data_IF_987330179835
#
_entry.id   IF_987330179835
#
_cell.length_a   1.000
_cell.length_b   1.000
_cell.length_c   1.000
_cell.angle_alpha   90.00
_cell.angle_beta   90.00
_cell.angle_gamma   90.00
#
_symmetry.space_group_name_H-M   'P 1'
#
loop_
_entity.id
_entity.type
_entity.pdbx_description
1 polymer ?
#
# COMPACT_ATOMS: atom_id res chain seq x y z
N UNK A 1 6.71 42.46 -15.28
CA UNK A 1 7.51 41.54 -14.89
C UNK A 1 7.17 40.76 -13.30
N UNK A 2 6.70 39.66 -12.94
CA UNK A 2 7.37 38.52 -12.76
C UNK A 2 6.31 37.29 -12.72
N UNK A 3 6.84 36.24 -13.50
CA UNK A 3 5.61 35.28 -13.93
C UNK A 3 6.21 34.45 -12.29
N UNK A 4 4.88 34.04 -11.80
CA UNK A 4 4.95 32.75 -11.25
C UNK A 4 5.64 31.87 -11.28
N UNK A 5 6.89 31.45 -10.12
CA UNK A 5 7.59 30.00 -9.92
C UNK A 5 7.04 29.21 -10.43
N UNK A 6 5.67 28.80 -10.74
CA UNK A 6 5.74 27.48 -11.26
C UNK A 6 4.57 26.52 -9.90
N UNK A 7 4.34 27.04 -9.34
CA UNK A 7 4.06 26.53 -7.54
C UNK A 7 2.73 26.19 -8.06
N UNK A 8 2.19 25.01 -8.10
CA UNK A 8 0.92 24.74 -7.90
C UNK A 8 0.16 25.24 -5.80
N UNK A 9 0.66 25.16 -5.16
CA UNK A 9 0.33 25.78 -4.02
C UNK A 9 1.41 27.08 -3.75
N UNK A 10 0.93 27.75 -3.43
CA UNK A 10 1.11 29.65 -3.52
C UNK A 10 0.93 30.01 -2.35
N UNK A 11 1.07 31.12 -1.48
CA UNK A 11 1.37 31.92 -0.38
C UNK A 11 0.77 33.22 -1.05
N UNK A 12 0.10 34.23 -0.58
CA UNK A 12 -0.76 35.10 -1.10
C UNK A 12 1.06 36.06 -1.62
N UNK A 13 1.80 36.18 -0.89
CA UNK A 13 3.38 36.44 -1.68
C UNK A 13 4.19 36.35 -2.74
N UNK A 14 3.35 35.07 -3.20
CA UNK A 14 3.99 34.37 -4.41
C UNK A 14 5.10 33.30 -4.10
N UNK A 15 5.18 33.23 -2.89
CA UNK A 15 6.07 32.49 -2.12
C UNK A 15 5.60 30.59 -2.13
N UNK A 16 6.02 29.58 -2.02
CA UNK A 16 5.84 28.21 -1.94
C UNK A 16 5.20 28.82 -0.31
N UNK A 17 3.91 27.42 -0.33
CA UNK A 17 3.54 28.10 1.40
C UNK A 17 4.34 27.01 1.87
N UNK A 18 3.88 27.75 3.21
CA UNK A 18 5.13 26.74 4.39
C UNK A 18 4.42 25.89 5.49
N UNK A 19 4.50 24.49 4.98
CA UNK A 19 4.15 23.81 5.99
C UNK A 19 3.12 23.69 7.51
N UNK A 20 4.21 24.67 8.10
CA UNK A 20 3.45 24.69 9.88
C UNK A 20 2.43 25.92 9.78
N UNK A 21 2.41 26.51 8.79
CA UNK A 21 1.20 27.59 8.49
C UNK A 21 0.29 26.93 8.16
N UNK A 22 0.16 25.70 7.34
CA UNK A 22 -1.23 24.75 7.29
C UNK A 22 -1.34 24.44 8.46
N UNK A 23 -0.40 23.60 9.02
CA UNK A 23 -0.75 22.87 10.75
C UNK A 23 -1.00 23.80 11.69
N UNK A 24 -0.33 24.93 11.63
CA UNK A 24 -0.94 26.11 12.85
C UNK A 24 -2.28 26.75 12.40
N UNK A 25 -2.71 26.70 11.27
CA UNK A 25 -3.69 27.73 10.98
C UNK A 25 -4.78 26.71 10.76
N UNK A 26 -4.91 25.50 9.80
CA UNK A 26 -5.92 25.00 9.31
C UNK A 26 -5.97 23.64 10.00
N UNK A 27 -4.75 22.76 10.20
CA UNK A 27 -5.24 21.51 10.80
C UNK A 27 -5.33 21.25 11.71
N UNK A 28 -4.41 21.65 12.77
CA UNK A 28 -4.60 21.49 14.36
C UNK A 28 -5.83 22.09 15.02
N UNK A 29 -6.20 23.14 14.33
CA UNK A 29 -8.13 23.87 14.71
C UNK A 29 -8.65 23.19 14.01
N UNK A 30 -8.96 22.22 13.52
CA UNK A 30 -9.59 21.18 12.58
C UNK A 30 -9.59 20.09 13.66
N UNK A 31 -8.25 19.02 13.75
CA UNK A 31 -8.27 18.19 15.08
C UNK A 31 -8.96 18.97 16.17
N UNK A 32 -8.43 19.59 16.94
CA UNK A 32 -9.04 20.78 18.22
C UNK A 32 -10.84 20.19 18.25
N UNK A 33 -11.19 20.67 17.34
CA UNK A 33 -12.76 20.72 16.50
C UNK A 33 -12.82 19.75 16.62
N UNK A 34 -12.19 17.98 16.14
CA UNK A 34 -12.96 17.46 16.08
C UNK A 34 -12.69 16.19 17.23
N UNK A 35 -11.90 17.03 18.51
CA UNK A 35 -11.02 16.08 19.52
C UNK A 35 -10.58 15.02 19.28
N UNK A 36 -10.16 15.59 18.05
CA UNK A 36 -8.94 14.43 17.72
C UNK A 36 -7.42 14.69 18.33
N UNK A 37 -6.51 13.88 18.32
CA UNK A 37 -5.30 13.37 19.21
C UNK A 37 -4.21 14.68 17.50
N UNK A 38 -3.41 15.60 18.49
CA UNK A 38 -2.66 16.64 17.49
C UNK A 38 -1.91 15.42 16.73
N UNK A 39 -2.15 15.76 15.69
CA UNK A 39 -1.41 15.00 14.44
C UNK A 39 -0.40 16.16 13.20
N UNK A 40 0.39 15.68 12.66
CA UNK A 40 1.00 16.18 11.22
C UNK A 40 0.86 15.93 10.40
N UNK A 41 1.21 16.45 8.84
CA UNK A 41 1.12 16.06 7.30
C UNK A 41 1.21 14.56 7.33
N UNK A 42 2.39 13.81 7.95
CA UNK A 42 2.68 12.65 7.98
C UNK A 42 1.83 11.81 8.47
N UNK A 43 0.54 12.20 9.10
CA UNK A 43 -0.72 11.38 9.83
C UNK A 43 -1.54 10.66 7.88
N UNK A 44 -1.32 11.78 7.36
CA UNK A 44 -2.23 11.38 6.13
C UNK A 44 -1.11 10.30 4.91
N UNK A 45 -0.40 10.19 4.98
CA UNK A 45 1.27 9.54 4.49
C UNK A 45 0.70 8.53 5.21
N UNK A 46 0.51 7.73 6.45
CA UNK A 46 0.23 7.23 7.02
C UNK A 46 -0.75 6.23 6.85
N UNK A 47 -1.91 7.20 7.10
CA UNK A 47 -3.28 6.81 6.87
C UNK A 47 -3.28 6.42 5.27
N UNK A 48 -2.91 6.26 4.63
CA UNK A 48 -2.81 6.13 3.21
C UNK A 48 -1.98 4.64 2.97
N UNK A 49 -0.95 4.42 3.87
CA UNK A 49 -0.29 3.31 3.78
C UNK A 49 -0.79 1.87 4.61
N UNK A 50 -1.90 2.73 5.31
CA UNK A 50 -2.28 1.88 6.80
C UNK A 50 -3.97 1.07 5.37
N UNK A 51 -4.61 1.88 4.84
CA UNK A 51 -5.29 1.79 3.89
C UNK A 51 -5.58 1.06 2.49
N UNK A 52 -4.24 1.10 1.96
CA UNK A 52 -3.17 0.42 0.68
C UNK A 52 -3.13 -0.99 1.15
N UNK A 53 -2.43 -1.57 2.53
CA UNK A 53 -2.05 -2.54 2.90
C UNK A 53 -3.30 -3.38 3.92
N UNK A 54 -4.28 -2.54 4.06
CA UNK A 54 -5.51 -2.77 4.41
C UNK A 54 -6.64 -3.64 3.34
N UNK A 55 -6.70 -3.47 1.88
CA UNK A 55 -6.95 -3.30 1.15
C UNK A 55 -5.98 -4.59 -0.02
N UNK A 56 -5.26 -4.98 0.61
CA UNK A 56 -4.11 -6.07 -0.11
C UNK A 56 -3.57 -5.49 -1.37
N UNK A 57 -3.23 -4.19 -1.34
CA UNK A 57 -2.28 -3.68 -2.56
C UNK A 57 -0.56 -4.49 -2.52
N UNK A 58 -0.15 -4.63 -3.46
CA UNK A 58 0.86 -5.33 -3.55
C UNK A 58 1.74 -4.17 -2.76
N UNK A 59 3.04 -4.76 -1.99
CA UNK A 59 3.95 -3.80 -0.93
C UNK A 59 4.82 -3.07 -2.48
N UNK A 60 5.15 -3.85 -3.58
CA UNK A 60 5.45 -3.33 -4.68
C UNK A 60 5.25 -1.79 -5.10
N UNK A 61 3.47 -1.90 -5.28
CA UNK A 61 2.88 -0.75 -5.95
C UNK A 61 2.79 0.26 -4.86
N UNK A 62 3.20 0.12 -3.55
CA UNK A 62 2.93 1.02 -2.51
C UNK A 62 4.09 1.45 -2.46
N UNK A 63 5.00 0.69 -2.30
CA UNK A 63 6.62 1.53 -2.82
C UNK A 63 6.86 2.58 -3.57
N UNK A 64 5.92 1.96 -5.01
CA UNK A 64 6.53 2.71 -6.29
C UNK A 64 5.58 3.96 -5.79
N UNK A 65 4.30 4.03 -5.39
CA UNK A 65 3.55 5.19 -5.21
C UNK A 65 3.92 6.44 -3.77
N UNK A 66 4.11 5.19 -2.76
CA UNK A 66 5.21 6.52 -1.64
C UNK A 66 6.56 6.86 -1.65
N UNK A 67 7.24 6.61 -2.66
CA UNK A 67 8.70 6.90 -2.51
C UNK A 67 9.43 5.91 -1.89
N UNK A 68 10.76 5.91 -2.20
CA UNK A 68 12.03 5.40 -1.81
C UNK A 68 11.93 5.47 0.15
N UNK A 69 11.66 6.41 0.45
CA UNK A 69 11.46 6.66 2.46
C UNK A 69 10.20 5.80 2.75
N UNK A 70 9.29 4.95 2.10
CA UNK A 70 8.45 4.40 2.65
C UNK A 70 8.42 3.08 3.34
N UNK A 71 9.18 2.15 3.06
CA UNK A 71 9.74 0.91 3.64
C UNK A 71 9.38 1.00 5.04
N UNK A 72 10.81 1.75 5.75
CA UNK A 72 10.38 1.37 7.26
C UNK A 72 8.50 2.09 7.62
N UNK A 73 8.26 2.80 7.23
CA UNK A 73 6.30 2.87 7.35
C UNK A 73 5.95 1.60 6.56
N UNK A 74 5.79 0.92 5.79
CA UNK A 74 5.04 0.18 5.10
C UNK A 74 5.24 -1.30 5.95
N UNK A 75 6.34 -1.41 6.26
CA UNK A 75 6.64 -2.43 7.27
C UNK A 75 6.02 -2.70 8.54
N UNK A 76 5.53 -1.67 9.08
CA UNK A 76 4.79 -0.86 10.21
C UNK A 76 3.28 -1.83 9.93
N UNK A 77 3.19 -1.79 8.77
CA UNK A 77 1.46 -2.19 8.48
C UNK A 77 1.28 -3.30 7.69
N UNK A 78 2.51 -3.72 7.09
CA UNK A 78 2.38 -5.42 6.37
C UNK A 78 2.48 -6.59 7.32
N UNK A 79 3.05 -6.46 8.99
CA UNK A 79 3.30 -7.44 10.03
C UNK A 79 1.80 -7.36 10.44
N UNK A 80 1.03 -6.40 10.94
CA UNK A 80 -0.23 -6.73 12.04
C UNK A 80 -1.05 -7.71 10.84
N UNK A 81 -1.06 -8.49 10.16
CA UNK A 81 -2.55 -9.18 9.35
C UNK A 81 -1.82 -10.42 9.42
N UNK A 82 -2.37 -11.55 10.20
CA UNK A 82 -1.94 -12.55 10.32
C UNK A 82 -2.98 -13.31 9.60
N UNK A 83 -4.36 -13.15 9.36
CA UNK A 83 -5.20 -13.19 8.58
C UNK A 83 -5.07 -13.76 7.10
N UNK A 84 -3.86 -12.62 6.81
CA UNK A 84 -3.62 -12.25 5.42
C UNK A 84 -2.75 -13.89 4.89
N UNK A 85 -1.86 -14.37 5.56
CA UNK A 85 -1.21 -15.38 5.81
C UNK A 85 -2.16 -16.86 5.47
N UNK A 86 -3.28 -16.98 6.16
CA UNK A 86 -4.03 -18.21 5.73
C UNK A 86 -4.97 -18.13 4.77
N UNK A 87 -5.15 -16.54 3.99
CA UNK A 87 -5.82 -16.07 2.44
C UNK A 87 -4.85 -16.72 1.55
N UNK A 88 -3.46 -16.28 1.60
CA UNK A 88 -2.71 -16.73 0.84
C UNK A 88 -2.44 -18.24 0.53
N UNK A 89 -1.94 -18.59 1.45
CA UNK A 89 -1.65 -20.41 2.01
C UNK A 89 -3.08 -20.89 1.44
N UNK A 90 -4.24 -20.81 1.27
CA UNK A 90 -5.24 -21.54 0.55
C UNK A 90 -5.41 -21.29 -1.03
N UNK A 91 -4.65 -20.20 -1.45
CA UNK A 91 -4.88 -19.91 -3.00
C UNK A 91 -3.40 -20.75 -3.31
N UNK A 92 -2.03 -20.70 -2.44
CA UNK A 92 -0.98 -21.70 -2.75
C UNK A 92 -1.74 -23.15 -2.86
N UNK A 93 -2.26 -23.63 -2.22
CA UNK A 93 -2.71 -25.21 -1.75
C UNK A 93 -3.70 -25.52 -3.06
N UNK A 94 -4.45 -24.66 -3.28
CA UNK A 94 -5.16 -24.79 -4.48
C UNK A 94 -4.57 -24.81 -5.81
N UNK A 95 -3.27 -24.35 -5.65
CA UNK A 95 -2.49 -24.06 -6.75
C UNK A 95 -1.91 -25.71 -7.44
N UNK A 96 -1.19 -25.96 -6.05
CA UNK A 96 -0.76 -27.32 -6.01
C UNK A 96 -1.22 -28.53 -5.89
N UNK A 97 -2.66 -28.73 -5.18
CA UNK A 97 -3.72 -29.25 -5.62
C UNK A 97 -4.35 -29.97 -6.79
N UNK A 98 -4.47 -28.25 -7.62
CA UNK A 98 -4.89 -28.78 -9.34
C UNK A 98 -3.49 -29.39 -10.25
N UNK A 99 -2.59 -29.32 -9.40
CA UNK A 99 -1.13 -30.55 -10.50
C UNK A 99 -1.05 -32.08 -9.79
N UNK A 100 -1.88 -32.65 -8.85
CA UNK A 100 -1.93 -33.68 -8.60
C UNK A 100 -3.50 -34.55 -8.81
N UNK A 101 -3.94 -34.13 -9.84
CA UNK A 101 -4.95 -35.00 -10.51
C UNK A 101 -3.65 -36.29 -11.43
N UNK A 102 -4.38 -37.40 -11.23
CA UNK A 102 -3.51 -38.60 -11.21
C UNK A 102 -3.48 -38.20 -12.86
N UNK A 103 -2.42 -38.21 -13.78
CA UNK A 103 -2.07 -38.36 -15.06
C UNK A 103 -2.72 -40.05 -15.56
N UNK A 104 -3.65 -39.54 -16.59
CA UNK A 104 -4.65 -40.81 -17.01
C UNK A 104 -3.42 -41.83 -17.18
N UNK A 105 -3.46 -43.00 -16.86
CA UNK A 105 -3.09 -44.11 -17.22
C UNK A 105 -3.57 -44.64 -18.27
N UNK A 106 -2.89 -43.80 -19.90
CA UNK A 106 -3.39 -44.48 -20.78
C UNK A 106 -2.78 -46.05 -20.88
N UNK A 107 -3.81 -46.59 -20.99
CA UNK A 107 -3.24 -47.86 -21.21
C UNK A 107 -2.85 -48.17 -22.32
N UNK A 108 -1.79 -48.38 -22.39
CA UNK A 108 -1.40 -49.05 -24.02
C UNK A 108 -1.25 -49.98 -23.38
N UNK A 109 -2.23 -51.10 -24.45
CA UNK A 109 -2.05 -52.20 -24.66
C UNK A 109 -0.38 -52.95 -25.18
N UNK A 110 0.45 -53.67 -24.20
CA UNK A 110 1.52 -54.56 -24.42
C UNK A 110 1.55 -54.63 -25.49
N UNK A 111 2.44 -54.36 -26.38
CA UNK A 111 2.87 -55.17 -27.98
C UNK A 111 4.05 -56.74 -27.62
N UNK A 112 3.28 -57.26 -28.06
CA UNK A 112 4.63 -59.05 -27.97
C UNK A 112 5.72 -58.68 -27.62
N UNK A 113 6.29 -58.94 -26.94
CA UNK A 113 7.95 -58.93 -27.26
C UNK A 113 8.43 -60.15 -28.35
N UNK A 114 9.08 -59.59 -29.61
CA UNK A 114 9.89 -60.32 -30.64
C UNK A 114 11.15 -60.35 -30.39
#
# INVERSE_FOLDING_TARGET
MIGGLGYVFQSRNGTPVRLNNILRRELHPILKKLGLAMAGMHAFRHHRCSLLVEHDVPVAAIKQWLGHGSEQMIRRYTHHRPEYHSAILAKITSIFSAQNEPKPALLVPNSPKT
#
